data_IF_225008777383
#
_entry.id   IF_225008777383
#
_cell.length_a   1.000
_cell.length_b   1.000
_cell.length_c   1.000
_cell.angle_alpha   90.00
_cell.angle_beta   90.00
_cell.angle_gamma   90.00
#
_symmetry.space_group_name_H-M   'P 1'
#
loop_
_entity.id
_entity.type
_entity.pdbx_description
1 polymer ?
#
# COMPACT_ATOMS: atom_id res chain seq x y z
N UNK A 1 -0.93 23.84 15.09
CA UNK A 1 -1.64 24.91 13.96
C UNK A 1 -1.37 24.85 12.74
N UNK A 2 -2.83 25.06 11.98
CA UNK A 2 -2.79 24.61 10.28
C UNK A 2 -2.01 25.33 9.98
N UNK A 3 -1.46 24.80 8.90
CA UNK A 3 -0.71 24.97 7.67
C UNK A 3 -1.51 26.14 7.01
N UNK A 4 -0.96 27.54 6.59
CA UNK A 4 -1.55 28.30 5.75
C UNK A 4 -2.10 27.69 4.67
N UNK A 5 -3.51 28.14 4.05
CA UNK A 5 -3.67 28.14 2.64
C UNK A 5 -2.85 27.80 1.94
N UNK A 6 -2.18 29.36 1.49
CA UNK A 6 -1.16 29.46 0.57
C UNK A 6 0.29 28.37 0.46
N UNK A 7 -0.23 28.41 0.93
CA UNK A 7 1.12 26.70 1.45
C UNK A 7 0.81 25.31 0.65
N UNK A 8 -0.57 25.20 0.95
CA UNK A 8 -1.34 23.94 0.59
C UNK A 8 -1.36 24.12 -1.07
N UNK A 9 -1.21 25.47 -1.40
CA UNK A 9 -1.59 25.67 -2.75
C UNK A 9 -0.34 25.83 -3.74
N UNK A 10 0.82 26.02 -3.28
CA UNK A 10 2.28 26.01 -3.48
C UNK A 10 2.85 24.42 -3.44
N UNK A 11 2.16 23.67 -2.85
CA UNK A 11 1.91 22.05 -2.87
C UNK A 11 1.55 21.12 -4.02
N UNK A 12 0.04 21.94 -3.95
CA UNK A 12 -0.93 21.02 -4.79
C UNK A 12 -0.30 19.92 -5.83
N UNK A 13 0.53 20.73 -6.59
CA UNK A 13 0.76 19.26 -7.69
C UNK A 13 1.91 18.09 -6.86
N UNK A 14 2.58 18.61 -5.79
CA UNK A 14 3.63 17.85 -5.16
C UNK A 14 2.75 16.61 -4.34
N UNK A 15 1.37 17.19 -3.94
CA UNK A 15 0.30 16.77 -3.31
C UNK A 15 -0.51 15.83 -4.06
N UNK A 16 -0.49 15.98 -5.17
CA UNK A 16 -1.65 15.51 -6.39
C UNK A 16 -1.16 14.35 -6.58
N UNK A 17 0.28 13.76 -6.45
CA UNK A 17 0.56 12.52 -6.52
C UNK A 17 0.73 11.67 -5.24
N UNK A 18 -0.31 12.10 -4.14
CA UNK A 18 -0.70 11.65 -3.06
C UNK A 18 -2.16 10.86 -3.30
N UNK A 19 -2.79 11.41 -4.05
CA UNK A 19 -4.27 11.16 -5.20
C UNK A 19 -4.07 9.65 -5.69
N UNK A 20 -2.87 9.72 -6.70
CA UNK A 20 -2.57 7.85 -7.20
C UNK A 20 -1.46 7.56 -6.77
N UNK A 21 -1.20 7.86 -5.72
CA UNK A 21 -0.94 6.62 -4.68
C UNK A 21 -1.53 5.44 -4.38
N UNK A 22 -0.98 4.37 -4.71
CA UNK A 22 -1.37 2.74 -4.28
C UNK A 22 -1.97 2.77 -2.64
N UNK A 23 -0.41 3.40 -2.00
CA UNK A 23 -0.54 3.01 -0.55
C UNK A 23 -0.08 4.39 0.06
N UNK A 24 -0.73 5.24 1.11
CA UNK A 24 0.21 6.36 2.16
C UNK A 24 0.56 5.89 2.92
N UNK A 25 2.03 6.82 3.23
CA UNK A 25 2.91 6.10 4.39
C UNK A 25 2.69 7.14 5.45
N UNK A 26 1.57 7.70 6.03
CA UNK A 26 1.82 8.52 7.31
C UNK A 26 2.70 8.68 8.33
N UNK A 27 3.80 9.10 8.23
CA UNK A 27 4.57 9.11 9.80
C UNK A 27 4.13 9.78 10.61
N UNK A 28 3.72 9.71 11.81
CA UNK A 28 3.56 10.53 13.16
C UNK A 28 4.21 10.55 13.91
N UNK A 29 5.36 11.27 14.88
CA UNK A 29 5.78 11.52 15.95
C UNK A 29 5.51 11.45 17.33
N UNK A 30 5.84 10.12 17.77
CA UNK A 30 4.50 9.25 18.79
C UNK A 30 5.37 10.23 20.28
N UNK A 31 6.58 10.95 19.86
CA UNK A 31 6.97 11.59 21.15
C UNK A 31 6.40 13.12 21.69
N UNK A 32 5.64 13.60 20.60
CA UNK A 32 4.92 14.52 20.29
C UNK A 32 4.15 14.87 21.76
N UNK A 33 3.59 16.01 21.70
CA UNK A 33 3.27 16.22 23.06
C UNK A 33 1.54 16.10 22.94
N UNK A 34 0.93 16.23 21.16
CA UNK A 34 -0.12 15.80 21.12
C UNK A 34 -0.43 15.50 19.65
N UNK A 35 0.53 13.64 19.30
CA UNK A 35 0.11 13.15 18.20
C UNK A 35 -1.10 13.19 17.62
N UNK A 36 -2.06 12.99 18.42
CA UNK A 36 -3.63 12.35 18.01
C UNK A 36 -3.59 13.72 16.89
N UNK A 37 -3.77 15.03 17.54
CA UNK A 37 -4.00 16.22 16.89
C UNK A 37 -3.12 16.93 15.37
N UNK A 38 -2.04 15.80 15.41
CA UNK A 38 -1.15 15.65 14.40
C UNK A 38 -1.94 14.76 12.96
N UNK A 39 -2.42 13.70 13.72
CA UNK A 39 -2.81 12.89 12.91
C UNK A 39 -4.12 13.52 12.60
N UNK A 40 -5.15 13.81 12.90
CA UNK A 40 -6.44 14.43 12.42
C UNK A 40 -6.27 15.78 11.67
N UNK A 41 -4.87 16.81 12.16
CA UNK A 41 -4.57 17.93 10.68
C UNK A 41 -4.21 17.92 9.73
N UNK A 42 -3.41 16.36 9.14
CA UNK A 42 -2.29 15.87 8.13
C UNK A 42 -4.19 14.98 7.28
N UNK A 43 -5.41 14.31 8.28
CA UNK A 43 -6.25 13.71 7.42
C UNK A 43 -6.98 14.44 7.10
N UNK A 44 -7.22 16.08 7.55
CA UNK A 44 -7.80 17.68 6.94
C UNK A 44 -7.39 17.91 5.74
N UNK A 45 -6.20 17.85 5.74
CA UNK A 45 -5.29 18.04 4.46
C UNK A 45 -5.61 17.25 3.49
N UNK A 46 -5.20 15.94 3.64
CA UNK A 46 -5.61 14.88 2.63
C UNK A 46 -7.03 14.78 1.94
N UNK A 47 -7.94 15.34 3.21
CA UNK A 47 -9.50 15.36 2.82
C UNK A 47 -10.03 16.08 1.54
N UNK A 48 -8.84 17.53 1.86
CA UNK A 48 -9.07 18.89 1.09
C UNK A 48 -8.66 18.60 -0.35
N UNK A 49 -7.50 17.98 -0.15
CA UNK A 49 -7.00 17.51 -1.54
C UNK A 49 -7.85 16.28 -2.14
N UNK A 50 -7.84 15.37 -1.26
CA UNK A 50 -9.41 14.22 -2.37
C UNK A 50 -8.34 13.11 -1.82
N UNK A 51 -7.19 13.09 -1.29
CA UNK A 51 -5.97 11.95 -1.37
C UNK A 51 -6.93 11.31 -0.05
N UNK A 52 -7.99 11.25 0.95
CA UNK A 52 -8.23 10.43 2.11
C UNK A 52 -8.95 9.01 1.35
N UNK A 53 -9.35 9.21 0.17
CA UNK A 53 -9.70 7.57 -0.22
C UNK A 53 -8.87 6.64 -0.66
N UNK A 54 -6.97 6.87 -0.33
CA UNK A 54 -6.31 6.36 -0.48
C UNK A 54 -5.62 5.86 0.45
N UNK A 55 -5.70 4.06 0.16
CA UNK A 55 -5.16 3.56 1.82
C UNK A 55 -4.05 4.08 2.51
N UNK A 56 -4.13 4.55 4.17
CA UNK A 56 -3.30 4.74 4.41
C UNK A 56 -2.68 4.22 6.13
N UNK A 57 -1.17 3.81 5.70
CA UNK A 57 -0.34 2.97 6.68
C UNK A 57 0.00 3.82 8.08
N UNK A 58 -0.42 4.20 8.79
CA UNK A 58 -0.02 5.09 10.07
C UNK A 58 1.55 4.40 10.75
N UNK A 59 2.90 5.58 10.76
CA UNK A 59 3.90 4.58 10.99
C UNK A 59 4.48 5.65 12.26
N UNK A 60 4.23 4.99 13.23
CA UNK A 60 4.64 6.14 14.67
C UNK A 60 6.46 5.95 15.01
N UNK A 61 6.58 6.89 14.43
CA UNK A 61 8.37 7.18 14.57
C UNK A 61 8.54 7.73 15.89
N UNK A 62 10.36 7.75 16.13
CA UNK A 62 10.37 7.93 17.53
C UNK A 62 10.16 7.18 18.38
N UNK A 63 9.52 6.18 18.17
CA UNK A 63 9.68 5.09 19.29
C UNK A 63 10.85 4.61 20.43
N UNK A 64 11.73 5.17 20.08
CA UNK A 64 13.00 5.18 21.06
C UNK A 64 13.25 6.17 22.04
N UNK A 65 12.47 7.37 21.71
CA UNK A 65 12.12 8.82 22.73
C UNK A 65 11.29 8.56 23.88
N UNK A 66 10.30 7.34 23.55
CA UNK A 66 8.95 7.38 23.86
C UNK A 66 8.19 5.95 23.40
N UNK A 67 8.93 5.02 24.52
CA UNK A 67 8.75 3.62 23.83
C UNK A 67 7.03 3.16 24.71
N UNK A 68 6.54 4.19 25.20
CA UNK A 68 5.29 3.39 26.43
C UNK A 68 4.19 4.11 25.16
N UNK A 69 4.30 5.31 24.97
CA UNK A 69 3.67 5.96 23.91
C UNK A 69 3.28 5.56 22.37
N UNK A 70 4.93 4.92 22.35
CA UNK A 70 4.60 4.34 20.92
C UNK A 70 3.77 3.07 20.76
N UNK A 71 3.93 2.28 21.96
CA UNK A 71 3.22 1.14 22.03
C UNK A 71 1.47 1.43 22.54
N UNK A 72 1.02 2.28 22.97
CA UNK A 72 -0.02 2.87 23.00
C UNK A 72 -0.67 3.06 21.82
N UNK A 73 0.11 3.82 21.02
CA UNK A 73 -0.63 4.51 19.80
C UNK A 73 -0.74 3.13 18.72
N UNK A 74 0.31 2.09 19.27
CA UNK A 74 0.04 0.80 17.54
C UNK A 74 -1.47 -0.08 18.39
N UNK A 75 -1.53 0.29 19.63
CA UNK A 75 -2.74 -0.60 19.85
C UNK A 75 -3.73 0.35 19.71
N UNK A 76 -4.00 1.58 19.82
CA UNK A 76 -5.00 2.21 19.75
C UNK A 76 -5.50 2.41 17.89
N UNK A 77 -4.41 2.13 16.97
CA UNK A 77 -4.25 2.02 15.77
C UNK A 77 -3.93 0.57 15.30
N UNK A 78 -5.06 0.24 14.89
CA UNK A 78 -5.13 -1.10 14.63
C UNK A 78 -4.34 -1.44 13.14
N UNK A 79 -3.41 -2.52 13.26
CA UNK A 79 -2.46 -2.01 11.79
C UNK A 79 -1.60 -1.28 11.25
N UNK A 80 -1.22 -0.09 12.55
CA UNK A 80 -0.17 0.92 12.58
C UNK A 80 1.75 -0.01 12.85
N UNK A 81 2.14 0.74 13.07
CA UNK A 81 3.46 0.40 13.41
C UNK A 81 4.16 1.30 13.94
N UNK A 82 5.02 0.69 14.42
CA UNK A 82 6.09 1.64 15.52
C UNK A 82 7.51 1.38 15.18
N UNK A 83 8.25 2.56 15.03
CA UNK A 83 9.49 2.60 14.29
C UNK A 83 10.57 3.41 15.12
N UNK A 84 11.94 3.50 14.69
CA UNK A 84 13.04 4.44 15.23
C UNK A 84 13.88 4.02 13.98
N UNK A 85 13.44 5.63 13.15
CA UNK A 85 14.04 5.81 12.01
C UNK A 85 15.17 6.65 11.98
N UNK A 86 15.67 6.68 13.57
CA UNK A 86 17.17 7.07 13.84
C UNK A 86 18.13 6.06 14.33
N UNK A 87 17.41 4.51 14.76
CA UNK A 87 18.01 3.40 15.20
C UNK A 87 17.47 2.52 14.21
N UNK A 88 16.85 2.47 13.24
CA UNK A 88 16.60 1.29 12.49
C UNK A 88 15.77 0.33 12.93
N UNK A 89 15.23 0.52 14.34
CA UNK A 89 14.33 -0.10 15.05
C UNK A 89 12.78 -0.41 14.09
N UNK A 90 12.29 -1.13 14.20
CA UNK A 90 10.95 -1.55 13.81
C UNK A 90 10.84 -1.10 11.86
N UNK A 91 12.32 -0.94 11.39
CA UNK A 91 12.03 -0.59 9.77
C UNK A 91 11.62 -2.36 9.60
N UNK A 92 12.43 -3.05 9.49
CA UNK A 92 11.50 -4.69 9.44
C UNK A 92 10.11 -4.90 9.23
N UNK A 93 9.89 -4.61 10.56
CA UNK A 93 8.69 -4.95 10.06
C UNK A 93 7.54 -3.81 9.42
N UNK A 94 7.74 -2.23 9.15
CA UNK A 94 7.30 -1.98 8.29
C UNK A 94 7.49 -1.99 6.98
N UNK A 95 8.46 -2.79 6.36
CA UNK A 95 8.95 -3.41 5.18
C UNK A 95 7.94 -4.33 4.88
N UNK A 96 7.87 -5.20 6.19
CA UNK A 96 6.35 -6.28 5.78
C UNK A 96 5.52 -5.92 5.61
N UNK A 97 4.63 -5.19 6.68
CA UNK A 97 3.25 -4.51 6.53
C UNK A 97 3.44 -4.06 5.05
N UNK A 98 4.02 -2.92 4.73
CA UNK A 98 4.06 -2.34 3.35
C UNK A 98 3.48 -3.13 2.41
N UNK A 99 4.64 -4.22 2.57
CA UNK A 99 4.39 -5.49 1.35
C UNK A 99 3.60 -6.35 1.59
N UNK A 100 2.93 -6.54 2.60
CA UNK A 100 1.54 -7.15 2.91
C UNK A 100 0.37 -6.36 2.15
N UNK A 101 0.56 -4.97 2.59
CA UNK A 101 -1.34 -3.98 2.30
C UNK A 101 -0.76 -3.71 0.54
N UNK A 102 0.30 -3.82 -0.24
CA UNK A 102 0.51 -3.63 -1.25
C UNK A 102 0.17 -4.62 -1.86
N UNK A 103 0.59 -6.00 -1.53
CA UNK A 103 0.28 -7.18 -2.43
C UNK A 103 -1.55 -7.48 -2.06
N UNK A 104 -1.86 -6.92 -0.91
CA UNK A 104 -3.68 -6.97 -0.89
C UNK A 104 -4.07 -6.14 -1.71
N UNK A 105 -3.88 -5.10 -2.09
CA UNK A 105 -4.06 -3.96 -3.17
C UNK A 105 -4.42 -4.71 -4.72
N UNK A 106 -3.07 -5.67 -4.94
CA UNK A 106 -3.67 -6.42 -5.87
C UNK A 106 -3.95 -7.41 -6.41
N UNK A 107 -5.31 -7.58 -6.81
CA UNK A 107 -6.55 -8.76 -7.21
C UNK A 107 -5.72 -10.28 -6.95
N UNK A 108 -5.82 -10.97 -6.99
CA UNK A 108 -5.32 -12.18 -7.09
C UNK A 108 -6.32 -12.63 -8.29
N UNK A 109 -6.00 -12.60 -9.48
CA UNK A 109 -6.81 -13.27 -10.66
C UNK A 109 -6.58 -14.10 -10.92
N UNK A 110 -7.77 -15.33 -11.60
CA UNK A 110 -7.39 -16.52 -12.36
C UNK A 110 -7.34 -16.19 -14.22
N UNK A 111 -6.51 -16.81 -14.42
CA UNK A 111 -6.06 -16.98 -15.58
C UNK A 111 -6.00 -18.28 -16.61
N UNK A 112 -6.99 -18.69 -17.92
CA UNK A 112 -6.59 -20.17 -18.47
C UNK A 112 -5.59 -19.42 -19.65
N UNK A 113 -4.69 -19.98 -19.52
CA UNK A 113 -3.60 -19.54 -20.48
C UNK A 113 -3.31 -20.48 -21.52
N UNK A 114 -3.61 -20.68 -22.96
CA UNK A 114 -3.23 -22.08 -23.89
C UNK A 114 -1.68 -21.83 -23.71
N UNK A 115 -1.72 -23.77 -23.74
CA UNK A 115 -0.62 -24.30 -24.04
C UNK A 115 0.80 -23.49 -25.27
N UNK A 116 -0.21 -22.93 -26.22
CA UNK A 116 0.89 -22.16 -27.14
C UNK A 116 1.22 -20.50 -26.68
N UNK A 117 -0.08 -20.08 -25.64
CA UNK A 117 0.14 -19.30 -25.29
C UNK A 117 1.32 -18.59 -24.30
N UNK A 118 3.22 -19.72 -24.41
CA UNK A 118 4.46 -19.52 -23.43
C UNK A 118 4.47 -18.29 -23.15
N UNK A 119 4.78 -17.04 -24.34
CA UNK A 119 4.38 -15.48 -24.33
C UNK A 119 3.60 -14.61 -23.01
N UNK A 120 2.67 -15.43 -22.82
CA UNK A 120 1.41 -15.26 -21.72
C UNK A 120 2.16 -15.77 -20.18
N UNK A 121 2.64 -17.04 -20.14
CA UNK A 121 3.44 -17.60 -18.83
C UNK A 121 4.35 -16.99 -18.81
N UNK A 122 4.82 -16.26 -19.35
CA UNK A 122 6.79 -15.78 -19.04
C UNK A 122 6.19 -14.15 -19.05
N UNK A 123 5.10 -13.55 -18.87
CA UNK A 123 4.65 -12.26 -18.81
C UNK A 123 4.24 -12.01 -17.51
N UNK A 124 3.27 -13.34 -17.26
CA UNK A 124 3.12 -13.65 -15.83
C UNK A 124 3.89 -13.82 -14.86
N UNK A 125 5.01 -14.36 -14.81
CA UNK A 125 6.38 -14.18 -14.08
C UNK A 125 7.30 -13.43 -14.21
N UNK A 126 7.08 -12.65 -15.18
CA UNK A 126 7.75 -11.41 -14.97
C UNK A 126 7.63 -10.02 -14.04
N UNK A 127 5.77 -9.77 -14.48
CA UNK A 127 5.38 -8.85 -14.21
C UNK A 127 4.24 -8.87 -12.90
N UNK A 128 4.16 -10.25 -12.75
CA UNK A 128 3.15 -10.63 -11.50
C UNK A 128 3.87 -11.76 -10.29
N UNK A 129 3.00 -11.97 -9.30
CA UNK A 129 3.20 -13.55 -8.57
C UNK A 129 1.98 -14.34 -8.74
N UNK A 130 2.83 -15.31 -9.14
CA UNK A 130 2.24 -16.88 -9.60
C UNK A 130 1.47 -17.50 -8.31
N UNK A 131 -0.03 -17.31 -8.01
CA UNK A 131 -0.09 -18.08 -6.63
C UNK A 131 -0.06 -19.43 -6.37
N UNK A 132 -0.98 -19.86 -8.04
CA UNK A 132 -0.79 -21.61 -7.73
C UNK A 132 -1.13 -21.90 -9.66
N UNK A 133 -0.55 -22.98 -9.94
CA UNK A 133 -0.98 -23.62 -11.69
C UNK A 133 -1.50 -24.86 -11.53
N UNK A 134 -2.37 -24.88 -12.35
CA UNK A 134 -3.07 -26.52 -12.36
C UNK A 134 -3.20 -26.69 -13.99
N UNK A 135 -3.00 -28.11 -14.59
CA UNK A 135 -3.22 -28.18 -15.94
C UNK A 135 -4.34 -28.63 -16.46
N UNK A 136 -4.98 -27.91 -16.66
CA UNK A 136 -6.29 -28.14 -17.39
C UNK A 136 -6.50 -28.72 -19.16
N UNK A 137 -7.61 -28.84 -19.65
CA UNK A 137 -7.79 -28.84 -20.88
C UNK A 137 -7.84 -28.21 -21.37
N UNK A 138 -7.08 -27.80 -22.47
CA UNK A 138 -6.88 -25.59 -23.27
C UNK A 138 -5.64 -24.92 -22.48
N UNK A 139 -5.23 -25.33 -21.59
CA UNK A 139 -4.33 -24.61 -21.14
C UNK A 139 -3.90 -24.95 -19.48
N UNK A 140 -2.74 -23.48 -18.86
CA UNK A 140 -2.55 -24.07 -17.73
C UNK A 140 -3.43 -23.05 -17.30
N UNK A 141 -4.03 -22.93 -16.49
CA UNK A 141 -5.17 -22.39 -15.14
C UNK A 141 -4.42 -22.07 -14.38
N UNK A 142 -4.08 -20.41 -14.33
CA UNK A 142 -3.04 -19.59 -13.16
C UNK A 142 -4.08 -18.73 -12.53
N UNK A 143 -3.30 -18.60 -10.83
CA UNK A 143 -3.60 -17.95 -10.24
C UNK A 143 -2.58 -17.01 -9.79
N UNK A 144 -2.77 -15.73 -10.33
CA UNK A 144 -1.36 -14.84 -10.42
C UNK A 144 -2.07 -13.57 -9.32
N UNK A 145 -1.30 -12.74 -8.56
CA UNK A 145 -1.51 -11.12 -8.64
C UNK A 145 -1.10 -10.77 -9.86
N UNK A 146 -1.16 -9.69 -10.37
CA UNK A 146 -1.35 -9.17 -11.43
C UNK A 146 -1.13 -7.21 -10.96
N UNK A 147 -0.50 -6.27 -11.41
CA UNK A 147 -0.70 -5.10 -11.44
C UNK A 147 -1.26 -4.69 -12.28
N UNK A 148 -2.48 -3.69 -12.01
CA UNK A 148 -3.93 -3.15 -13.02
C UNK A 148 -3.17 -2.82 -14.66
N UNK A 149 -2.01 -2.62 -14.72
CA UNK A 149 -1.68 -2.10 -16.51
C UNK A 149 -1.14 -3.76 -16.37
N UNK A 150 -0.93 -5.00 -16.09
CA UNK A 150 -0.19 -6.14 -16.56
C UNK A 150 -1.99 -6.73 -16.82
N UNK A 151 -3.11 -6.45 -16.13
CA UNK A 151 -4.74 -7.21 -15.73
C UNK A 151 -5.05 -6.67 -16.73
N UNK A 152 -5.02 -5.27 -17.14
CA UNK A 152 -5.25 -5.00 -18.54
C UNK A 152 -5.29 -5.79 -19.90
N UNK A 153 -3.89 -5.75 -20.12
CA UNK A 153 -3.18 -6.84 -21.03
C UNK A 153 -3.96 -8.01 -21.55
N UNK A 154 -3.84 -8.42 -19.88
CA UNK A 154 -4.24 -10.26 -19.90
C UNK A 154 -5.52 -10.19 -19.87
N UNK A 155 -6.46 -9.63 -19.97
CA UNK A 155 -8.29 -9.49 -20.22
C UNK A 155 -8.61 -10.56 -20.42
N UNK A 156 -7.90 -10.82 -21.91
CA UNK A 156 -8.64 -12.42 -23.16
C UNK A 156 -8.14 -13.90 -22.39
N UNK A 157 -7.17 -13.76 -20.95
CA UNK A 157 -7.32 -14.99 -20.55
C UNK A 157 -8.13 -15.32 -18.85
N UNK A 158 -8.34 -13.61 -18.32
CA UNK A 158 -8.74 -13.82 -16.99
C UNK A 158 -10.44 -14.90 -17.55
N UNK A 159 -10.69 -15.76 -16.38
CA UNK A 159 -11.65 -16.34 -16.45
C UNK A 159 -12.28 -15.56 -14.71
N UNK A 160 -13.60 -15.46 -15.39
CA UNK A 160 -14.76 -14.68 -14.49
C UNK A 160 -15.02 -15.55 -13.58
N UNK A 161 -14.79 -15.53 -12.13
CA UNK A 161 -15.44 -15.99 -10.72
C UNK A 161 -16.65 -16.16 -10.87
N UNK A 162 -16.99 -17.51 -11.17
CA UNK A 162 -18.55 -18.22 -11.31
C UNK A 162 -19.27 -17.87 -9.29
#
# INVERSE_FOLDING_TARGET
>A
KRLPHTLIEAFKSTLEVATESDLLLHVVDSSAVDPESQIVAVREVLGEIGANKVPELLVFNKMDADPDTAKRMVYEHEGSVAVSAATGAGIDELLRTVADRVRSLTAVVELLVPYERGDVMASIHREGEVVSTAHEDGGIRVRARLADASRGRLTEFVVSPS
#
